data_IF_150573172637
#
_entry.id   IF_150573172637
#
_cell.length_a   1.000
_cell.length_b   1.000
_cell.length_c   1.000
_cell.angle_alpha   90.00
_cell.angle_beta   90.00
_cell.angle_gamma   90.00
#
_symmetry.space_group_name_H-M   'P 1'
#
loop_
_entity.id
_entity.type
_entity.pdbx_description
1 polymer ?
#
# COMPACT_ATOMS: atom_id res chain seq x y z
N UNK A 1 -21.49 12.20 4.17
CA UNK A 1 -21.31 12.43 3.05
C UNK A 1 -19.54 12.73 2.45
N UNK A 2 -19.14 11.64 1.54
CA UNK A 2 -17.78 11.42 1.25
C UNK A 2 -17.09 13.42 1.10
N UNK A 3 -15.69 13.59 1.16
CA UNK A 3 -15.33 14.82 0.87
C UNK A 3 -14.78 14.78 -0.46
N UNK A 4 -14.78 16.49 -0.47
CA UNK A 4 -13.90 16.31 -1.95
C UNK A 4 -13.17 15.77 -2.36
N UNK A 5 -12.01 15.72 -1.44
CA UNK A 5 -10.58 15.18 -1.41
C UNK A 5 -10.66 13.45 -2.23
N UNK A 6 -11.19 12.33 -1.02
CA UNK A 6 -11.73 11.50 -1.37
C UNK A 6 -12.35 11.63 -3.25
N UNK A 7 -13.59 12.41 -3.02
CA UNK A 7 -13.84 12.31 -4.68
C UNK A 7 -13.45 12.58 -5.72
N UNK A 8 -12.07 13.32 -5.85
CA UNK A 8 -11.12 13.50 -6.52
C UNK A 8 -9.86 12.14 -6.47
N UNK A 9 -9.79 11.63 -5.51
CA UNK A 9 -9.24 10.24 -5.39
C UNK A 9 -9.71 9.27 -6.24
N UNK A 10 -10.72 9.03 -5.61
CA UNK A 10 -11.82 7.90 -6.97
C UNK A 10 -11.56 8.39 -8.24
N UNK A 11 -11.72 9.40 -8.91
CA UNK A 11 -11.72 9.32 -10.32
C UNK A 11 -10.38 9.02 -10.41
N UNK A 12 -8.94 9.57 -10.34
CA UNK A 12 -7.38 9.21 -9.96
C UNK A 12 -7.55 8.02 -10.48
N UNK A 13 -8.03 7.27 -9.42
CA UNK A 13 -7.76 6.06 -9.22
C UNK A 13 -8.70 4.91 -10.23
N UNK A 14 -9.97 5.31 -10.84
CA UNK A 14 -10.48 5.13 -12.04
C UNK A 14 -9.77 5.09 -13.51
N UNK A 15 -8.72 6.51 -13.51
CA UNK A 15 -7.90 6.49 -15.01
C UNK A 15 -6.30 6.25 -14.50
N UNK A 16 -6.11 5.10 -13.41
CA UNK A 16 -5.00 4.43 -13.71
C UNK A 16 -5.12 3.00 -14.40
N UNK A 17 -4.20 2.88 -15.02
CA UNK A 17 -4.04 1.93 -15.63
C UNK A 17 -3.70 0.79 -15.21
N UNK A 18 -2.54 0.84 -13.85
CA UNK A 18 -1.83 -0.13 -13.52
C UNK A 18 -2.10 -0.16 -11.81
N UNK A 19 -3.47 0.21 -11.28
CA UNK A 19 -3.60 0.75 -9.95
C UNK A 19 -2.67 -0.45 -9.08
N UNK A 20 -2.28 -0.21 -7.50
CA UNK A 20 -1.88 -0.92 -6.84
C UNK A 20 -3.22 -1.27 -5.90
N UNK A 21 -2.79 -2.79 -5.38
CA UNK A 21 -3.66 -3.27 -4.27
C UNK A 21 -4.20 -2.19 -3.38
N UNK A 22 -3.01 -1.81 -2.19
CA UNK A 22 -3.01 -1.03 -1.54
C UNK A 22 -3.59 0.44 -1.74
N UNK A 23 -4.03 0.93 -3.01
CA UNK A 23 -4.27 2.10 -3.40
C UNK A 23 -5.68 2.39 -4.02
N UNK A 24 -6.45 1.16 -3.60
CA UNK A 24 -7.89 0.57 -3.98
C UNK A 24 -8.42 1.69 -3.35
N UNK A 25 -10.01 1.93 -3.54
CA UNK A 25 -10.35 3.06 -2.56
C UNK A 25 -11.26 1.85 -1.51
N UNK A 26 -12.03 0.70 -2.53
CA UNK A 26 -11.93 -0.35 -1.50
C UNK A 26 -11.57 -0.80 -0.06
N UNK A 27 -10.34 -0.96 -0.39
CA UNK A 27 -9.22 -1.26 0.15
C UNK A 27 -8.94 -0.47 1.15
N UNK A 28 -9.08 0.72 1.01
CA UNK A 28 -9.10 1.69 1.98
C UNK A 28 -10.23 1.70 2.57
N UNK A 29 -11.28 1.96 2.46
CA UNK A 29 -12.97 1.56 3.19
C UNK A 29 -12.98 0.43 3.88
N UNK A 30 -12.14 -0.60 3.58
CA UNK A 30 -12.31 -1.95 4.17
C UNK A 30 -11.37 -1.98 5.46
N UNK A 31 -10.50 -1.26 5.02
CA UNK A 31 -9.01 -0.93 6.64
C UNK A 31 -9.60 0.26 7.20
N UNK A 32 -9.75 1.36 6.76
CA UNK A 32 -10.39 2.07 7.20
C UNK A 32 -11.69 2.90 8.06
N UNK A 33 -12.21 1.59 7.64
CA UNK A 33 -14.05 2.55 7.66
C UNK A 33 -14.36 3.58 7.38
N UNK A 34 -15.71 3.37 6.95
CA UNK A 34 -16.29 4.60 6.38
C UNK A 34 -15.97 6.40 7.44
N UNK A 35 -15.15 6.66 6.21
CA UNK A 35 -14.62 8.01 6.72
C UNK A 35 -13.31 8.42 7.04
N UNK A 36 -12.94 7.17 7.56
CA UNK A 36 -11.60 6.90 8.12
C UNK A 36 -9.91 6.91 7.68
N UNK A 37 -10.69 7.38 6.05
CA UNK A 37 -9.27 7.84 5.18
C UNK A 37 -9.20 9.17 4.51
N UNK A 38 -8.78 9.31 4.21
CA UNK A 38 -8.96 11.23 3.34
C UNK A 38 -7.67 11.00 2.23
N UNK A 39 -7.62 11.69 1.64
CA UNK A 39 -6.10 12.35 0.07
C UNK A 39 -5.80 13.75 0.79
N UNK A 40 -4.04 13.62 0.42
CA UNK A 40 -3.89 14.87 0.54
C UNK A 40 -3.61 15.03 -1.19
N UNK A 41 -4.26 15.62 -1.44
CA UNK A 41 -4.68 15.97 -2.79
C UNK A 41 -3.80 17.41 -3.76
N UNK A 42 -3.16 17.11 -4.63
CA UNK A 42 -2.30 18.55 -5.41
C UNK A 42 -3.16 18.79 -7.21
N UNK A 43 -3.23 20.09 -6.87
CA UNK A 43 -4.04 20.67 -8.03
C UNK A 43 -2.93 21.35 -9.29
N UNK A 44 -2.97 21.52 -10.22
CA UNK A 44 -2.35 22.05 -11.17
C UNK A 44 -3.64 23.66 -11.02
N UNK A 45 -2.63 24.57 -11.82
CA UNK A 45 -3.18 25.70 -12.31
C UNK A 45 -4.07 26.13 -12.64
N UNK A 46 -5.10 25.14 -13.43
CA UNK A 46 -6.33 25.20 -13.99
C UNK A 46 -7.50 24.71 -12.36
N UNK A 47 -6.79 24.73 -11.15
CA UNK A 47 -7.44 24.22 -10.14
C UNK A 47 -8.21 22.88 -10.36
N UNK A 48 -7.89 22.10 -11.64
CA UNK A 48 -7.79 20.25 -11.06
C UNK A 48 -7.32 19.50 -10.23
N UNK A 49 -8.00 18.63 -9.88
CA UNK A 49 -6.76 17.92 -9.33
C UNK A 49 -5.94 17.13 -9.65
N UNK A 50 -5.11 16.92 -10.31
CA UNK A 50 -3.82 15.69 -10.55
C UNK A 50 -3.07 15.20 -9.80
N UNK A 51 -3.20 15.21 -9.21
CA UNK A 51 -2.48 14.18 -7.71
C UNK A 51 -2.98 14.19 -6.73
N UNK A 52 -2.97 12.60 -5.72
CA UNK A 52 -3.59 12.45 -4.71
C UNK A 52 -2.70 11.66 -4.03
N UNK A 53 -2.60 11.67 -2.61
CA UNK A 53 -2.05 10.32 -1.89
C UNK A 53 -3.12 9.72 -0.58
N UNK A 54 -3.71 8.81 -0.56
CA UNK A 54 -4.04 8.43 0.73
C UNK A 54 -3.44 8.20 1.73
N UNK A 55 -4.55 8.65 3.20
CA UNK A 55 -3.69 8.40 4.54
C UNK A 55 -4.81 7.98 5.43
N UNK A 56 -4.59 7.25 6.31
CA UNK A 56 -5.65 7.17 7.28
C UNK A 56 -5.45 8.00 8.35
N UNK A 57 -7.18 8.79 8.33
CA UNK A 57 -7.02 9.62 9.42
C UNK A 57 -7.68 9.50 11.08
N UNK A 58 -6.60 9.59 11.82
CA UNK A 58 -7.52 9.08 13.45
C UNK A 58 -6.42 9.51 14.54
N UNK A 59 -7.16 9.48 15.61
CA UNK A 59 -6.61 10.33 17.05
C UNK A 59 -5.74 9.04 17.40
N UNK A 60 -4.48 9.21 18.27
CA UNK A 60 -3.53 8.48 19.04
C UNK A 60 -3.62 9.28 20.27
N UNK A 61 -3.90 8.45 21.50
CA UNK A 61 -3.77 9.21 22.74
C UNK A 61 -4.34 10.35 22.48
N UNK A 62 -5.12 11.36 21.48
CA UNK A 62 -6.58 12.32 21.78
C UNK A 62 -5.37 13.05 21.17
N UNK A 63 -4.05 12.65 20.06
CA UNK A 63 -3.54 13.59 19.03
C UNK A 63 -4.18 13.44 17.83
N UNK A 64 -4.32 14.32 16.65
CA UNK A 64 -4.34 14.20 15.67
C UNK A 64 -3.19 13.32 15.20
N UNK A 65 -3.25 12.36 14.34
CA UNK A 65 -2.69 11.59 13.34
C UNK A 65 -2.78 11.00 11.86
N UNK A 66 -1.83 11.20 11.10
CA UNK A 66 -1.81 11.25 9.84
C UNK A 66 -1.02 9.86 9.53
N UNK A 67 -1.67 8.59 9.33
CA UNK A 67 -1.23 7.31 9.41
C UNK A 67 -1.64 6.14 8.22
N UNK A 68 -0.86 5.24 7.90
CA UNK A 68 -0.77 4.38 6.87
C UNK A 68 -1.93 3.48 7.05
N UNK A 69 -2.77 3.79 6.46
CA UNK A 69 -3.79 2.67 6.66
C UNK A 69 -3.61 1.08 7.16
N UNK A 70 -4.35 0.67 7.93
CA UNK A 70 -4.08 -0.83 8.36
C UNK A 70 -4.05 -1.69 7.69
N UNK A 71 -3.70 -3.13 8.11
CA UNK A 71 -2.90 -3.86 7.16
C UNK A 71 -2.08 -3.54 5.96
N UNK A 72 -2.06 -2.23 5.37
CA UNK A 72 -1.30 -1.36 3.99
C UNK A 72 0.42 -1.38 4.35
N UNK A 73 0.83 -2.29 3.44
CA UNK A 73 2.13 -2.33 3.09
C UNK A 73 2.89 -0.70 2.73
N UNK A 74 2.20 0.12 1.78
CA UNK A 74 2.97 1.10 1.42
C UNK A 74 1.00 2.11 1.16
N UNK A 75 1.46 3.46 1.12
CA UNK A 75 0.78 4.19 0.35
C UNK A 75 1.60 4.55 -0.76
N UNK A 76 0.59 4.93 -1.65
CA UNK A 76 1.53 5.61 -3.60
C UNK A 76 0.60 6.56 -3.95
N UNK A 77 1.22 7.67 -4.37
CA UNK A 77 0.56 8.52 -5.00
C UNK A 77 -0.17 7.88 -6.15
N UNK A 78 -1.46 8.51 -6.64
CA UNK A 78 -1.97 8.06 -8.01
C UNK A 78 -2.18 9.57 -8.80
N UNK A 79 -1.51 9.91 -9.78
CA UNK A 79 -1.14 10.95 -10.95
C UNK A 79 -2.30 10.92 -12.24
N UNK A 80 -2.34 11.94 -12.05
CA UNK A 80 -3.27 12.11 -13.77
C UNK A 80 -2.41 11.71 -15.06
N UNK A 81 -2.66 10.69 -15.75
CA UNK A 81 -2.22 10.47 -16.66
C UNK A 81 -1.61 11.54 -18.13
N UNK A 82 -2.31 12.68 -17.58
CA UNK A 82 -1.70 13.96 -18.31
C UNK A 82 -0.90 14.44 -17.72
N UNK A 83 -0.09 14.57 -16.15
CA UNK A 83 0.53 14.96 -15.90
C UNK A 83 1.29 14.06 -15.36
N UNK A 84 2.30 12.92 -15.56
CA UNK A 84 3.16 12.23 -15.34
C UNK A 84 4.13 12.49 -14.00
N UNK A 85 4.34 13.98 -14.40
CA UNK A 85 5.59 14.64 -13.90
C UNK A 85 5.95 14.97 -12.26
N UNK A 86 4.81 14.80 -12.21
CA UNK A 86 4.48 14.65 -10.30
C UNK A 86 4.71 14.01 -9.44
N UNK A 87 6.60 14.85 -8.30
CA UNK A 87 6.96 13.99 -7.60
C UNK A 87 6.21 13.39 -6.46
N UNK A 88 6.39 12.68 -5.90
CA UNK A 88 5.81 11.95 -4.41
C UNK A 88 6.52 13.39 -3.75
N UNK A 89 7.73 13.94 -3.36
CA UNK A 89 8.20 15.19 -2.92
C UNK A 89 7.19 16.10 -2.88
N UNK A 90 6.62 16.64 -4.18
CA UNK A 90 6.16 17.66 -4.35
C UNK A 90 4.77 17.66 -2.95
N UNK A 91 4.35 16.32 -3.13
CA UNK A 91 2.74 16.14 -2.51
C UNK A 91 3.51 16.31 -1.03
N UNK A 92 4.61 16.20 -0.60
CA UNK A 92 5.08 15.76 0.66
C UNK A 92 5.27 17.21 1.69
N UNK A 93 4.97 18.21 0.49
CA UNK A 93 4.89 19.67 1.33
C UNK A 93 3.76 20.05 1.29
N UNK A 94 2.60 19.11 0.98
CA UNK A 94 1.52 19.41 1.15
C UNK A 94 0.71 18.84 2.26
N UNK A 95 1.50 17.88 2.69
CA UNK A 95 0.45 17.55 3.88
C UNK A 95 0.19 18.39 5.25
N UNK A 96 -1.18 17.77 5.52
CA UNK A 96 -2.15 18.60 6.54
C UNK A 96 -1.16 18.83 7.69
N UNK A 97 -1.14 19.94 8.42
CA UNK A 97 -0.43 19.71 10.11
C UNK A 97 -1.29 19.05 10.36
N UNK A 98 -0.44 17.77 11.26
CA UNK A 98 -0.91 16.89 12.08
C UNK A 98 0.16 16.49 13.06
N UNK A 99 -0.40 16.46 14.39
CA UNK A 99 0.61 15.88 15.65
C UNK A 99 1.47 14.83 15.45
N UNK A 100 0.83 13.67 14.83
CA UNK A 100 1.48 12.73 14.27
C UNK A 100 1.80 12.47 12.43
N UNK A 101 2.51 12.39 12.46
CA UNK A 101 2.71 11.68 11.41
C UNK A 101 3.76 9.85 10.97
N UNK A 102 2.98 9.25 10.33
CA UNK A 102 3.60 8.02 9.98
C UNK A 102 2.83 7.08 8.64
N UNK A 103 3.66 7.82 7.96
CA UNK A 103 3.53 7.56 6.22
C UNK A 103 4.67 5.76 6.20
N UNK A 104 4.36 5.48 5.86
CA UNK A 104 5.09 4.42 4.63
C UNK A 104 4.80 4.33 3.03
N UNK A 105 5.33 4.97 2.63
CA UNK A 105 5.13 5.37 0.99
C UNK A 105 6.23 4.61 0.30
N UNK A 106 5.74 3.99 -0.98
CA UNK A 106 6.07 3.37 -1.71
C UNK A 106 7.32 3.75 -2.46
N UNK A 107 8.60 3.76 -2.45
CA UNK A 107 9.70 4.11 -3.12
C UNK A 107 9.52 4.07 -4.39
N UNK A 108 9.23 5.20 -5.78
CA UNK A 108 9.48 4.79 -6.68
C UNK A 108 10.65 5.16 -7.16
N UNK A 109 11.22 4.76 -6.40
CA UNK A 109 13.20 4.29 -7.25
C UNK A 109 13.83 5.67 -7.66
N UNK A 110 13.01 6.38 -7.31
CA UNK A 110 14.76 7.38 -6.75
C UNK A 110 14.85 8.10 -5.85
N UNK A 111 15.66 7.57 -4.49
CA UNK A 111 15.65 8.39 -3.09
C UNK A 111 15.92 9.41 -2.92
N UNK A 112 15.83 10.43 -3.41
CA UNK A 112 16.22 11.46 -3.35
C UNK A 112 15.23 12.64 -2.80
N UNK A 113 14.45 12.17 -1.69
CA UNK A 113 13.64 12.93 -0.93
C UNK A 113 14.47 14.00 -0.29
N UNK A 114 15.69 14.97 -1.21
CA UNK A 114 16.12 15.68 -0.85
C UNK A 114 15.09 17.04 -0.45
N UNK A 115 15.49 18.18 0.29
CA UNK A 115 14.42 18.99 1.22
C UNK A 115 13.35 19.05 1.83
N UNK A 116 13.17 17.49 2.57
CA UNK A 116 12.34 17.49 3.07
C UNK A 116 12.80 17.33 4.31
N UNK A 117 11.85 18.54 5.35
CA UNK A 117 12.65 18.16 6.64
C UNK A 117 11.76 17.62 7.75
N UNK A 118 11.99 16.20 7.24
CA UNK A 118 10.98 15.53 7.99
C UNK A 118 11.94 13.62 8.15
N UNK A 119 11.74 13.41 9.18
CA UNK A 119 12.76 12.14 9.43
C UNK A 119 11.84 10.97 8.33
N UNK A 120 13.19 10.00 7.76
CA UNK A 120 12.79 8.96 6.72
C UNK A 120 13.70 7.96 7.03
N UNK A 121 13.13 6.82 7.36
CA UNK A 121 13.19 5.60 7.45
C UNK A 121 13.22 4.61 6.31
N UNK A 122 13.94 3.67 5.54
CA UNK A 122 14.00 3.21 4.17
C UNK A 122 13.41 1.39 4.95
N UNK A 123 12.32 0.62 4.29
CA UNK A 123 11.77 -0.52 4.36
C UNK A 123 12.10 -1.11 3.24
N UNK A 124 12.53 -2.29 3.49
CA UNK A 124 12.54 -3.12 2.06
C UNK A 124 11.50 -4.21 2.26
N UNK A 125 11.78 -4.40 0.81
CA UNK A 125 10.69 -5.78 0.35
C UNK A 125 11.36 -6.49 -0.60
N UNK A 126 10.82 -7.46 -0.32
CA UNK A 126 11.07 -8.64 -1.75
C UNK A 126 10.43 -8.50 -3.11
N UNK A 127 10.80 -8.39 -4.07
CA UNK A 127 9.88 -8.22 -5.36
C UNK A 127 10.14 -9.57 -6.46
N UNK A 128 8.96 -10.57 -6.35
CA UNK A 128 9.44 -11.51 -7.43
C UNK A 128 8.47 -11.05 -9.32
N UNK A 129 9.50 -10.52 -10.13
CA UNK A 129 8.85 -10.29 -11.07
C UNK A 129 8.20 -11.70 -11.66
N UNK A 130 6.86 -10.69 -11.95
CA UNK A 130 5.79 -11.45 -12.82
C UNK A 130 5.79 -11.63 -13.84
N UNK A 131 6.81 -11.64 -14.72
CA UNK A 131 7.17 -11.71 -15.90
C UNK A 131 7.97 -12.97 -16.84
N UNK A 132 7.60 -13.94 -15.58
CA UNK A 132 9.03 -15.15 -15.90
C UNK A 132 7.78 -16.08 -15.79
N UNK A 133 8.10 -17.06 -16.54
CA UNK A 133 7.25 -18.87 -16.23
C UNK A 133 7.34 -19.28 -15.20
N UNK A 134 6.72 -19.79 -14.57
CA UNK A 134 7.03 -20.80 -13.07
C UNK A 134 8.02 -21.87 -13.10
N UNK A 135 8.24 -22.21 -14.47
CA UNK A 135 9.37 -22.94 -14.85
C UNK A 135 10.65 -22.27 -14.83
N UNK A 136 10.99 -21.05 -15.03
CA UNK A 136 11.86 -20.09 -15.17
C UNK A 136 12.41 -19.64 -13.63
N UNK A 137 11.09 -19.16 -13.06
CA UNK A 137 11.78 -18.84 -11.63
C UNK A 137 11.97 -20.31 -10.89
N UNK A 138 11.94 -21.56 -10.98
CA UNK A 138 11.63 -22.62 -10.36
C UNK A 138 13.36 -22.86 -11.26
N UNK A 139 13.98 -22.72 -12.22
CA UNK A 139 15.24 -22.84 -12.27
C UNK A 139 16.10 -22.58 -11.11
N UNK A 140 15.73 -21.31 -10.93
CA UNK A 140 16.81 -20.26 -9.94
C UNK A 140 16.91 -20.55 -8.53
N UNK A 141 16.25 -21.96 -8.41
CA UNK A 141 16.01 -22.19 -7.13
C UNK A 141 16.82 -23.20 -6.44
N UNK A 142 17.95 -22.97 -5.49
CA UNK A 142 18.59 -23.53 -4.82
C UNK A 142 18.18 -25.00 -4.47
N UNK A 143 19.26 -25.97 -4.28
CA UNK A 143 18.78 -27.57 -4.42
C UNK A 143 18.06 -27.49 -2.96
N UNK A 144 18.36 -27.09 -1.64
CA UNK A 144 18.17 -26.70 -0.17
C UNK A 144 16.12 -27.21 -0.67
N UNK A 145 15.69 -25.74 -1.31
CA UNK A 145 14.51 -25.29 -1.39
C UNK A 145 13.79 -26.89 -2.41
N UNK A 146 14.47 -26.74 -3.63
CA UNK A 146 13.95 -27.54 -4.20
C UNK A 146 13.82 -29.20 -3.90
N UNK A 147 14.34 -29.09 -2.51
CA UNK A 147 14.76 -31.20 -2.19
C UNK A 147 13.20 -30.61 -1.04
N UNK A 148 13.05 -29.34 -0.28
CA UNK A 148 12.00 -28.93 0.65
C UNK A 148 10.79 -28.80 0.19
N UNK A 149 10.22 -28.71 -1.70
CA UNK A 149 9.32 -28.27 -1.73
C UNK A 149 8.74 -30.13 -2.43
N UNK A 150 9.83 -30.41 -2.70
CA UNK A 150 9.34 -32.13 -2.94
C UNK A 150 9.22 -33.16 -1.97
N UNK A 151 9.57 -32.85 -0.66
CA UNK A 151 8.84 -33.21 0.15
C UNK A 151 7.81 -32.25 0.57
N UNK A 152 7.32 -31.64 0.55
CA UNK A 152 5.69 -30.63 0.93
C UNK A 152 5.10 -31.45 0.31
N UNK A 153 5.29 -31.16 -1.73
CA UNK A 153 4.27 -31.72 -2.57
C UNK A 153 3.93 -33.70 -1.99
N UNK A 154 4.35 -34.04 -1.16
CA UNK A 154 4.52 -35.62 -0.77
C UNK A 154 3.09 -35.19 0.04
N UNK A 155 3.30 -34.81 0.94
CA UNK A 155 3.15 -34.68 2.71
C UNK A 155 1.43 -33.46 2.52
N UNK A 156 1.31 -33.01 1.89
CA UNK A 156 0.81 -31.48 1.91
C UNK A 156 -0.31 -31.59 0.60
N UNK A 157 -1.13 -31.62 0.16
CA UNK A 157 -2.33 -30.98 -0.65
C UNK A 157 -2.57 -29.08 -0.39
N UNK A 158 -2.64 -28.82 -1.67
CA UNK A 158 -3.16 -27.53 -2.11
C UNK A 158 -4.98 -27.46 -2.86
N UNK A 159 -5.94 -26.66 -1.38
CA UNK A 159 -6.82 -26.27 -1.57
C UNK A 159 -7.53 -24.83 -1.56
N UNK A 160 -8.33 -24.40 -2.75
CA UNK A 160 -9.20 -23.32 -2.67
C UNK A 160 -10.25 -23.11 -1.91
N UNK A 161 -10.59 -22.27 -0.91
CA UNK A 161 -11.67 -22.09 0.16
C UNK A 161 -11.88 -20.65 0.35
N UNK A 162 -13.53 -20.33 -0.35
CA UNK A 162 -14.02 -19.49 0.34
C UNK A 162 -14.48 -19.59 1.80
N UNK A 163 -14.49 -20.35 2.60
CA UNK A 163 -14.76 -20.03 3.68
C UNK A 163 -13.76 -19.22 4.64
N UNK A 164 -13.97 -17.86 4.73
CA UNK A 164 -13.56 -17.19 5.54
C UNK A 164 -12.87 -17.28 6.61
N UNK A 165 -13.98 -18.15 7.92
CA UNK A 165 -13.70 -18.34 8.97
C UNK A 165 -12.45 -18.99 9.54
N UNK A 166 -12.12 -19.65 9.02
CA UNK A 166 -10.91 -21.01 8.82
C UNK A 166 -9.76 -19.88 8.94
N UNK A 167 -9.90 -18.67 7.85
CA UNK A 167 -8.02 -18.00 7.92
C UNK A 167 -7.97 -17.05 9.30
N UNK A 168 -8.82 -16.96 9.87
CA UNK A 168 -8.70 -16.19 11.89
C UNK A 168 -8.30 -17.04 12.68
N UNK A 169 -9.06 -19.07 12.23
CA UNK A 169 -8.16 -20.01 13.18
C UNK A 169 -6.87 -20.09 12.83
N UNK A 170 -7.07 -20.18 11.92
CA UNK A 170 -5.10 -20.25 11.03
C UNK A 170 -4.39 -19.25 11.75
N UNK A 171 -4.34 -18.01 11.62
CA UNK A 171 -3.96 -16.91 12.32
C UNK A 171 -3.54 -17.00 13.60
N UNK A 172 -4.82 -17.35 14.34
CA UNK A 172 -4.65 -17.85 16.05
C UNK A 172 -3.91 -18.40 16.37
N UNK A 173 -3.83 -19.70 15.79
CA UNK A 173 -2.80 -20.91 15.50
C UNK A 173 -1.28 -20.70 15.77
N UNK A 174 -1.02 -19.83 14.07
CA UNK A 174 0.24 -19.42 14.41
C UNK A 174 0.67 -18.49 15.31
N UNK A 175 -0.40 -17.34 15.64
CA UNK A 175 0.19 -16.57 17.16
C UNK A 175 0.04 -17.22 18.01
N UNK A 176 -0.08 -18.41 18.07
CA UNK A 176 0.12 -18.76 19.79
C UNK A 176 0.95 -19.57 19.85
N UNK A 177 1.78 -20.14 18.79
CA UNK A 177 2.66 -20.67 18.21
C UNK A 177 4.13 -20.16 18.73
N UNK A 178 4.00 -18.78 18.87
CA UNK A 178 5.29 -17.53 18.72
C UNK A 178 5.31 -17.37 20.29
N UNK A 179 4.73 -18.32 21.29
CA UNK A 179 5.29 -18.05 22.68
C UNK A 179 6.88 -18.87 22.80
#
# INVERSE_FOLDING_TARGET
>A
MQSDAVRSYHRLFEAEEKPLLYTAPWWLDATCGAGGWEAVTRKAEDERVVAALPYHKTTIRGLSAMITPPLTQWVSLISSPDDPTISHQSLLTDLPKSAILDLCIKPDTELLYQNINLPVVLKYSFIIPGMESMDAVRSKYNEGLKRNLKQAEKNYSLQESDDIKVFPSLCEQTYLQRK
#
